data_IF_599561618885
#
_entry.id   IF_599561618885
#
_cell.length_a   1.000
_cell.length_b   1.000
_cell.length_c   1.000
_cell.angle_alpha   90.00
_cell.angle_beta   90.00
_cell.angle_gamma   90.00
#
_symmetry.space_group_name_H-M   'P 1'
#
loop_
_entity.id
_entity.type
_entity.pdbx_description
1 polymer ?
#
# COMPACT_ATOMS: atom_id res chain seq x y z
N UNK A 1 -41.50 -62.70 -19.20
CA UNK A 1 -40.98 -60.69 -19.54
C UNK A 1 -39.81 -60.56 -18.67
N UNK A 2 -38.62 -60.32 -19.18
CA UNK A 2 -37.49 -59.87 -17.75
C UNK A 2 -37.66 -58.51 -17.54
N UNK A 3 -36.87 -58.51 -16.12
CA UNK A 3 -37.20 -56.72 -15.84
C UNK A 3 -36.58 -55.77 -16.55
N UNK A 4 -35.59 -55.65 -17.63
CA UNK A 4 -35.14 -55.08 -18.46
C UNK A 4 -35.89 -54.61 -19.16
N UNK A 5 -36.87 -55.68 -20.11
CA UNK A 5 -37.87 -55.24 -20.86
C UNK A 5 -39.25 -54.47 -19.84
N UNK A 6 -39.26 -54.72 -18.76
CA UNK A 6 -40.59 -54.18 -18.05
C UNK A 6 -40.25 -53.04 -17.83
N UNK A 7 -38.71 -52.66 -17.45
CA UNK A 7 -38.50 -51.00 -17.21
C UNK A 7 -38.32 -50.23 -18.56
N UNK A 8 -38.19 -50.73 -19.87
CA UNK A 8 -39.00 -49.99 -20.72
C UNK A 8 -39.73 -49.48 -21.39
N UNK A 9 -40.72 -51.04 -20.98
CA UNK A 9 -41.92 -50.84 -20.89
C UNK A 9 -42.62 -49.93 -20.89
N UNK A 10 -42.52 -49.36 -19.11
CA UNK A 10 -42.79 -48.42 -18.20
C UNK A 10 -42.25 -46.99 -18.57
N UNK A 11 -40.84 -47.11 -19.15
CA UNK A 11 -39.95 -45.87 -19.58
C UNK A 11 -40.80 -45.40 -20.96
N UNK A 12 -41.58 -46.13 -21.95
CA UNK A 12 -42.26 -45.79 -23.38
C UNK A 12 -43.37 -45.52 -22.61
N UNK A 13 -43.98 -45.68 -21.75
CA UNK A 13 -45.63 -45.60 -21.33
C UNK A 13 -45.28 -43.84 -19.90
N UNK A 14 -43.99 -43.10 -20.07
CA UNK A 14 -43.64 -41.92 -19.49
C UNK A 14 -43.42 -41.99 -17.85
N UNK A 15 -43.25 -43.64 -17.62
CA UNK A 15 -42.42 -43.37 -16.40
C UNK A 15 -41.06 -42.85 -16.70
N UNK A 16 -40.69 -42.68 -15.02
CA UNK A 16 -38.82 -42.67 -14.89
C UNK A 16 -38.25 -43.89 -14.70
N UNK A 17 -36.98 -43.84 -14.86
CA UNK A 17 -36.88 -45.73 -15.07
C UNK A 17 -36.41 -45.23 -13.45
N UNK A 18 -36.41 -44.82 -12.23
CA UNK A 18 -36.43 -44.90 -10.78
C UNK A 18 -38.42 -45.14 -10.26
N UNK A 19 -38.81 -44.71 -11.22
CA UNK A 19 -40.19 -44.94 -10.89
C UNK A 19 -40.39 -45.96 -10.77
N UNK A 20 -40.07 -46.81 -12.38
CA UNK A 20 -39.96 -47.73 -13.00
C UNK A 20 -39.58 -49.30 -12.07
N UNK A 21 -38.54 -48.72 -11.87
CA UNK A 21 -37.49 -49.69 -10.80
C UNK A 21 -38.37 -50.06 -9.19
N UNK A 22 -38.98 -48.99 -8.53
CA UNK A 22 -39.50 -48.99 -8.13
C UNK A 22 -41.50 -49.48 -7.68
N UNK A 23 -41.72 -49.74 -8.72
CA UNK A 23 -42.78 -50.30 -9.04
C UNK A 23 -42.40 -51.96 -9.25
N UNK A 24 -41.72 -52.24 -9.77
CA UNK A 24 -40.79 -53.55 -9.81
C UNK A 24 -40.56 -54.02 -8.88
N UNK A 25 -40.27 -53.87 -8.15
CA UNK A 25 -39.55 -54.12 -6.52
C UNK A 25 -40.85 -55.53 -5.74
N UNK A 26 -41.73 -55.19 -6.25
CA UNK A 26 -42.68 -56.15 -6.01
C UNK A 26 -42.71 -57.31 -6.29
N UNK A 27 -42.49 -57.56 -7.75
CA UNK A 27 -42.54 -58.24 -8.46
C UNK A 27 -41.40 -59.52 -8.61
N UNK A 28 -41.90 -61.01 -8.45
CA UNK A 28 -40.21 -61.42 -8.33
C UNK A 28 -40.48 -62.16 -9.84
N UNK A 29 -39.29 -61.65 -10.59
CA UNK A 29 -38.91 -62.46 -11.96
C UNK A 29 -38.52 -63.88 -12.38
N UNK A 30 -38.00 -64.34 -11.07
CA UNK A 30 -37.44 -65.69 -10.79
C UNK A 30 -38.81 -66.82 -11.88
N UNK A 31 -40.39 -65.77 -11.96
CA UNK A 31 -41.25 -66.76 -12.11
C UNK A 31 -41.66 -66.42 -13.74
N UNK A 32 -40.71 -65.98 -14.34
CA UNK A 32 -40.82 -65.16 -15.82
C UNK A 32 -42.04 -65.02 -15.46
N UNK A 33 -42.80 -63.69 -14.95
CA UNK A 33 -43.77 -63.28 -15.19
C UNK A 33 -43.96 -62.66 -16.40
N UNK A 34 -45.64 -62.23 -17.20
CA UNK A 34 -46.01 -62.22 -18.17
C UNK A 34 -46.58 -60.66 -18.13
N UNK A 35 -46.78 -59.89 -19.19
CA UNK A 35 -47.08 -58.13 -19.05
C UNK A 35 -47.78 -58.21 -18.34
N UNK A 36 -48.86 -58.86 -18.33
CA UNK A 36 -50.69 -58.99 -17.81
C UNK A 36 -50.52 -58.53 -15.67
N UNK A 37 -49.41 -59.94 -15.41
CA UNK A 37 -49.36 -59.84 -14.02
C UNK A 37 -48.43 -58.63 -13.77
N UNK A 38 -47.55 -58.55 -14.77
CA UNK A 38 -46.69 -56.92 -14.40
C UNK A 38 -47.41 -55.78 -13.95
N UNK A 39 -48.37 -55.28 -15.49
CA UNK A 39 -49.90 -54.52 -14.84
C UNK A 39 -50.63 -54.40 -13.86
N UNK A 40 -50.88 -55.80 -13.50
CA UNK A 40 -51.60 -56.22 -12.28
C UNK A 40 -50.94 -55.41 -10.86
N UNK A 41 -49.30 -56.22 -10.72
CA UNK A 41 -48.70 -55.79 -9.86
C UNK A 41 -48.32 -54.32 -9.25
N UNK A 42 -48.27 -53.96 -10.39
CA UNK A 42 -47.44 -52.06 -10.50
C UNK A 42 -48.67 -50.99 -10.42
N UNK A 43 -50.11 -51.28 -10.82
CA UNK A 43 -51.34 -50.31 -10.74
C UNK A 43 -51.59 -50.12 -10.00
N UNK A 44 -51.20 -50.33 -8.37
CA UNK A 44 -51.14 -49.65 -7.25
C UNK A 44 -50.36 -48.37 -7.30
N UNK A 45 -49.28 -48.79 -7.90
CA UNK A 45 -48.30 -47.74 -8.13
C UNK A 45 -48.63 -46.13 -8.77
N UNK A 46 -48.84 -46.85 -10.07
CA UNK A 46 -49.52 -46.60 -11.41
C UNK A 46 -50.39 -45.12 -11.32
N UNK A 47 -50.84 -45.10 -10.41
CA UNK A 47 -52.18 -44.20 -10.05
C UNK A 47 -51.48 -42.87 -9.10
N UNK A 48 -51.66 -42.78 -8.13
CA UNK A 48 -52.00 -41.81 -6.94
C UNK A 48 -50.26 -41.38 -6.52
N UNK A 49 -49.39 -42.62 -6.47
CA UNK A 49 -48.67 -42.57 -5.94
C UNK A 49 -47.48 -41.88 -7.06
N UNK A 50 -47.24 -42.30 -7.82
CA UNK A 50 -46.84 -42.17 -9.53
C UNK A 50 -46.77 -40.37 -10.23
N UNK A 51 -48.24 -40.39 -9.94
CA UNK A 51 -48.28 -38.84 -9.67
C UNK A 51 -48.04 -38.00 -9.08
N UNK A 52 -48.11 -38.28 -7.71
CA UNK A 52 -47.83 -37.50 -6.24
C UNK A 52 -45.81 -37.59 -6.51
N UNK A 53 -45.17 -38.38 -6.93
CA UNK A 53 -43.62 -38.64 -7.56
C UNK A 53 -43.14 -37.07 -8.15
N UNK A 54 -44.07 -37.56 -9.85
CA UNK A 54 -44.13 -36.89 -10.90
C UNK A 54 -43.42 -35.29 -10.59
N UNK A 55 -44.81 -34.77 -9.41
CA UNK A 55 -45.23 -33.69 -9.06
C UNK A 55 -44.10 -33.43 -8.31
N UNK A 56 -43.82 -33.73 -7.34
CA UNK A 56 -42.51 -33.83 -6.16
C UNK A 56 -40.76 -33.30 -6.83
N UNK A 57 -40.88 -34.15 -8.28
CA UNK A 57 -39.88 -33.92 -9.03
C UNK A 57 -39.98 -32.81 -10.07
N UNK A 58 -41.09 -32.44 -10.32
CA UNK A 58 -41.16 -30.99 -11.01
C UNK A 58 -41.14 -30.09 -10.23
N UNK A 59 -41.78 -29.76 -8.92
CA UNK A 59 -41.50 -28.78 -8.18
C UNK A 59 -39.62 -28.71 -7.11
N UNK A 60 -39.18 -30.18 -7.00
CA UNK A 60 -37.86 -29.83 -6.99
C UNK A 60 -36.96 -29.40 -8.29
N UNK A 61 -37.09 -29.93 -9.40
CA UNK A 61 -36.56 -29.18 -10.62
C UNK A 61 -36.54 -27.89 -10.63
N UNK A 62 -38.16 -27.30 -10.59
CA UNK A 62 -38.00 -26.16 -10.84
C UNK A 62 -37.36 -25.25 -9.38
N UNK A 63 -37.37 -25.61 -8.22
CA UNK A 63 -36.96 -24.84 -7.36
C UNK A 63 -34.88 -24.84 -7.44
N UNK A 64 -34.56 -25.87 -7.83
CA UNK A 64 -33.11 -25.92 -8.22
C UNK A 64 -32.76 -24.83 -9.40
N UNK A 65 -33.61 -24.95 -10.66
CA UNK A 65 -33.68 -24.07 -11.16
C UNK A 65 -33.53 -22.44 -10.78
N UNK A 66 -34.28 -22.15 -9.96
CA UNK A 66 -34.62 -20.83 -9.39
C UNK A 66 -33.67 -20.52 -8.77
N UNK A 67 -32.86 -21.15 -8.10
CA UNK A 67 -31.68 -21.28 -6.87
C UNK A 67 -30.33 -21.08 -7.93
N UNK A 68 -30.62 -21.97 -8.92
CA UNK A 68 -29.15 -22.05 -10.03
C UNK A 68 -29.38 -20.25 -10.23
N UNK A 69 -30.16 -20.11 -10.75
CA UNK A 69 -30.39 -18.55 -12.08
C UNK A 69 -30.10 -17.65 -10.87
N UNK A 70 -30.66 -17.69 -9.26
CA UNK A 70 -30.15 -16.90 -8.34
C UNK A 70 -28.56 -16.95 -7.99
N UNK A 71 -28.31 -17.64 -7.87
CA UNK A 71 -26.33 -17.64 -7.92
C UNK A 71 -26.04 -17.40 -8.83
N UNK A 72 -26.31 -17.51 -10.33
CA UNK A 72 -25.39 -16.99 -11.05
C UNK A 72 -25.55 -15.21 -11.54
N UNK A 73 -26.75 -15.29 -10.84
CA UNK A 73 -26.91 -13.55 -10.93
C UNK A 73 -26.60 -12.84 -10.05
N UNK A 74 -26.41 -13.39 -8.19
CA UNK A 74 -25.21 -12.96 -7.28
C UNK A 74 -23.38 -12.92 -7.72
N UNK A 75 -23.46 -14.20 -8.52
CA UNK A 75 -22.17 -14.11 -8.82
C UNK A 75 -21.40 -13.03 -9.41
N UNK A 76 -22.71 -12.92 -10.82
CA UNK A 76 -22.05 -11.63 -11.42
C UNK A 76 -22.34 -10.17 -10.78
N UNK A 77 -23.24 -9.74 -9.99
CA UNK A 77 -23.08 -8.21 -9.20
C UNK A 77 -22.16 -8.80 -8.38
N UNK A 78 -21.36 -9.97 -7.66
CA UNK A 78 -19.73 -9.98 -7.11
C UNK A 78 -19.16 -9.51 -8.10
N UNK A 79 -19.15 -10.03 -8.99
CA UNK A 79 -17.60 -10.27 -10.21
C UNK A 79 -17.69 -8.60 -10.29
N UNK A 80 -18.48 -8.03 -10.85
CA UNK A 80 -18.35 -6.60 -11.07
C UNK A 80 -18.34 -5.66 -9.59
N UNK A 81 -18.66 -6.28 -8.68
CA UNK A 81 -18.30 -5.62 -7.38
C UNK A 81 -16.80 -5.59 -7.13
N UNK A 82 -15.92 -6.82 -7.17
CA UNK A 82 -14.85 -6.80 -6.89
C UNK A 82 -13.80 -6.58 -8.44
N UNK A 83 -14.31 -5.97 -9.52
CA UNK A 83 -13.76 -5.39 -10.85
C UNK A 83 -13.65 -3.82 -10.37
N UNK A 84 -14.95 -3.47 -9.89
CA UNK A 84 -14.62 -2.19 -9.36
C UNK A 84 -13.93 -1.78 -8.07
N UNK A 85 -13.92 -2.29 -7.24
CA UNK A 85 -12.99 -2.34 -6.30
C UNK A 85 -11.55 -2.73 -6.33
N UNK A 86 -11.13 -3.52 -7.54
CA UNK A 86 -9.75 -3.58 -8.17
C UNK A 86 -9.40 -2.67 -9.00
N UNK A 87 -10.31 -1.92 -9.31
CA UNK A 87 -10.26 -0.96 -10.59
C UNK A 87 -9.66 0.34 -9.15
N UNK A 88 -10.52 0.72 -7.92
CA UNK A 88 -10.91 2.00 -7.40
C UNK A 88 -9.52 1.79 -6.79
N UNK A 89 -9.23 0.05 -6.01
CA UNK A 89 -7.83 0.41 -4.95
C UNK A 89 -6.18 0.20 -5.95
N UNK A 90 -6.42 0.20 -7.48
CA UNK A 90 -5.17 0.35 -8.37
C UNK A 90 -4.98 1.45 -8.51
N UNK A 91 -5.73 2.79 -8.95
CA UNK A 91 -5.74 4.21 -9.00
C UNK A 91 -5.40 4.63 -7.43
N UNK A 92 -5.76 4.34 -6.05
CA UNK A 92 -5.12 4.52 -5.57
C UNK A 92 -3.45 4.55 -4.98
N UNK A 93 -3.48 2.88 -5.34
CA UNK A 93 -2.18 2.97 -4.87
C UNK A 93 -1.17 4.12 -6.34
N UNK A 94 -1.42 3.66 -7.58
CA UNK A 94 -0.95 4.63 -8.17
C UNK A 94 -0.66 5.86 -8.02
N UNK A 95 -1.32 6.86 -6.77
CA UNK A 95 -1.57 7.73 -6.60
C UNK A 95 -0.67 8.12 -5.43
N UNK A 96 -0.44 6.75 -4.31
CA UNK A 96 0.70 6.84 -3.11
C UNK A 96 2.09 6.37 -3.88
N UNK A 97 2.22 5.35 -4.61
CA UNK A 97 3.42 5.41 -5.22
C UNK A 97 3.90 6.90 -5.92
N UNK A 98 3.17 7.60 -6.90
CA UNK A 98 3.28 9.57 -7.30
C UNK A 98 3.62 9.67 -6.30
N UNK A 99 3.59 10.33 -4.89
CA UNK A 99 3.01 11.18 -3.54
C UNK A 99 4.79 10.02 -3.12
N UNK A 100 5.21 8.97 -2.89
CA UNK A 100 6.31 8.72 -2.11
C UNK A 100 7.26 9.42 -3.61
N UNK A 101 7.30 9.12 -4.94
CA UNK A 101 8.39 9.57 -5.70
C UNK A 101 8.56 11.32 -5.37
N UNK A 102 7.28 11.96 -5.33
CA UNK A 102 7.70 13.03 -5.19
C UNK A 102 8.65 13.43 -3.97
N UNK A 103 7.82 12.86 -2.79
CA UNK A 103 8.74 12.99 -1.45
C UNK A 103 10.15 12.11 -1.57
N UNK A 104 10.24 11.16 -1.86
CA UNK A 104 11.69 10.87 -2.36
C UNK A 104 13.13 12.00 -3.11
N UNK A 105 12.48 12.64 -4.36
CA UNK A 105 12.95 13.75 -4.83
C UNK A 105 13.12 14.83 -3.75
N UNK A 106 11.93 15.47 -3.49
CA UNK A 106 12.40 16.55 -2.36
C UNK A 106 13.27 16.15 -0.98
N UNK A 107 13.32 14.89 -0.66
CA UNK A 107 14.46 14.54 0.22
C UNK A 107 15.82 14.27 -0.29
N UNK A 108 15.89 13.92 -1.46
CA UNK A 108 17.45 14.23 -2.19
C UNK A 108 18.01 15.79 -2.49
N UNK A 109 16.45 16.58 -2.77
CA UNK A 109 16.53 18.20 -2.84
C UNK A 109 17.62 18.44 -1.54
N UNK A 110 16.65 18.32 -0.44
CA UNK A 110 16.90 18.66 0.87
C UNK A 110 18.77 18.06 1.56
N UNK A 111 18.49 17.04 1.08
CA UNK A 111 19.85 16.01 1.65
C UNK A 111 20.79 17.17 0.66
N UNK A 112 20.92 17.43 -0.20
CA UNK A 112 22.46 18.32 -1.14
C UNK A 112 22.26 19.42 -0.60
N UNK A 113 21.36 20.35 -0.19
CA UNK A 113 21.22 21.54 0.69
C UNK A 113 21.82 21.48 1.57
N UNK A 114 21.73 20.29 2.29
CA UNK A 114 22.20 20.62 3.93
C UNK A 114 23.73 20.28 4.03
N UNK A 115 24.33 19.02 3.02
CA UNK A 115 25.98 19.15 2.69
C UNK A 115 25.91 20.35 2.38
N UNK A 116 25.63 21.29 1.61
CA UNK A 116 25.96 22.49 0.81
C UNK A 116 26.36 23.51 2.01
N UNK A 117 25.13 23.80 2.97
CA UNK A 117 25.22 24.50 4.16
C UNK A 117 26.19 24.02 5.44
N UNK A 118 26.38 22.71 5.14
CA UNK A 118 27.16 22.21 6.24
C UNK A 118 29.00 22.36 5.58
N UNK A 119 28.99 22.83 4.37
CA UNK A 119 30.18 23.03 3.96
C UNK A 119 30.39 24.31 4.38
N UNK A 120 29.55 25.16 3.75
CA UNK A 120 29.72 26.57 4.02
C UNK A 120 29.85 27.22 5.31
N UNK A 121 29.42 26.51 6.41
CA UNK A 121 28.96 26.76 7.91
C UNK A 121 31.13 26.36 7.81
N UNK A 122 31.36 25.12 8.15
CA UNK A 122 32.38 24.88 8.14
C UNK A 122 33.18 26.41 7.81
N UNK A 123 33.24 26.09 6.15
CA UNK A 123 34.40 27.65 5.59
C UNK A 123 34.33 28.48 7.05
N UNK A 124 33.27 29.16 6.88
CA UNK A 124 32.96 30.50 7.80
C UNK A 124 33.65 30.38 9.25
N UNK A 125 33.11 29.05 9.66
CA UNK A 125 33.90 29.09 11.37
C UNK A 125 35.25 28.66 10.85
N UNK A 126 35.90 28.17 10.11
CA UNK A 126 37.31 28.29 9.75
C UNK A 126 38.08 29.81 9.53
N UNK A 127 37.37 30.52 8.78
CA UNK A 127 37.90 31.53 8.39
C UNK A 127 37.43 32.45 9.52
N UNK A 128 36.47 32.71 11.03
CA UNK A 128 36.19 33.14 11.76
C UNK A 128 37.49 32.81 13.06
N UNK A 129 37.62 31.51 12.80
CA UNK A 129 38.98 31.17 13.57
C UNK A 129 40.36 31.92 13.12
N UNK A 130 40.29 32.01 11.85
CA UNK A 130 41.55 32.56 11.37
C UNK A 130 41.66 34.06 11.62
N UNK A 131 40.14 34.81 11.59
CA UNK A 131 40.66 36.82 12.15
C UNK A 131 40.64 36.37 13.05
N UNK A 132 40.02 35.60 14.43
CA UNK A 132 40.44 35.84 15.74
C UNK A 132 41.95 35.79 16.17
N UNK A 133 43.11 35.12 15.28
CA UNK A 133 44.17 34.97 15.69
C UNK A 133 44.66 36.22 15.23
N UNK A 134 44.26 36.59 13.84
CA UNK A 134 45.15 37.95 13.32
C UNK A 134 44.52 38.92 14.01
N UNK A 135 43.53 39.19 14.47
CA UNK A 135 43.25 40.16 15.83
C UNK A 135 43.81 40.23 16.44
N UNK A 136 44.11 38.76 17.38
CA UNK A 136 45.11 39.18 18.75
C UNK A 136 46.42 39.28 18.17
N UNK A 137 47.17 39.10 16.72
CA UNK A 137 48.76 39.14 16.49
C UNK A 137 48.52 40.90 16.34
N UNK A 138 47.87 41.20 15.46
CA UNK A 138 47.32 43.03 14.97
C UNK A 138 47.79 43.62 16.73
N UNK A 139 46.36 42.91 17.39
CA UNK A 139 46.76 43.36 18.70
C UNK A 139 47.75 44.14 19.62
N UNK A 140 48.54 42.58 19.76
CA UNK A 140 50.18 42.68 20.20
C UNK A 140 50.80 43.46 19.37
N UNK A 141 50.91 43.56 17.99
CA UNK A 141 52.16 44.79 17.30
C UNK A 141 51.47 46.05 17.83
N UNK A 142 50.41 46.74 17.78
CA UNK A 142 49.81 47.93 18.04
C UNK A 142 50.57 48.03 19.52
N UNK A 143 50.29 47.00 20.55
CA UNK A 143 51.17 47.27 21.85
C UNK A 143 52.07 47.41 21.58
N UNK A 144 52.97 46.62 21.01
CA UNK A 144 54.10 46.76 20.51
C UNK A 144 55.10 47.89 19.81
N UNK A 145 54.61 48.13 19.17
CA UNK A 145 54.54 49.70 18.52
C UNK A 145 54.09 50.76 19.54
N UNK A 146 53.25 50.73 20.17
CA UNK A 146 53.10 51.83 21.19
C UNK A 146 53.99 51.97 22.43
N UNK A 147 54.61 50.80 22.70
CA UNK A 147 55.54 50.36 24.29
C UNK A 147 56.83 51.08 23.38
N UNK A 148 57.29 50.75 21.91
CA UNK A 148 58.71 51.27 21.20
C UNK A 148 58.20 52.96 21.04
N UNK A 149 57.26 53.28 20.88
CA UNK A 149 56.88 54.95 20.74
C UNK A 149 57.47 55.65 22.30
N UNK A 150 56.40 54.61 23.08
CA UNK A 150 56.66 55.40 24.37
C UNK A 150 58.29 55.46 24.93
N UNK A 151 58.78 54.73 24.68
CA UNK A 151 60.40 54.27 24.85
C UNK A 151 61.12 55.60 24.00
N UNK A 152 60.62 55.73 22.63
CA UNK A 152 61.35 56.69 21.96
C UNK A 152 60.90 58.61 22.25
N UNK A 153 59.71 58.71 22.65
CA UNK A 153 59.27 59.50 22.92
C UNK A 153 59.85 59.88 24.53
N UNK A 154 60.01 58.95 25.44
CA UNK A 154 60.15 59.60 26.43
C UNK A 154 62.58 59.57 26.57
N UNK A 155 62.93 58.89 25.74
CA UNK A 155 64.45 59.62 24.98
C UNK A 155 64.61 60.86 24.54
N UNK A 156 63.43 61.21 23.46
CA UNK A 156 63.29 62.29 23.05
C UNK A 156 63.26 63.80 24.25
N UNK A 157 62.12 63.58 25.24
CA UNK A 157 62.26 64.31 26.48
C UNK A 157 63.59 64.84 26.86
N UNK A 158 64.62 64.24 26.78
CA UNK A 158 65.95 64.33 27.33
C UNK A 158 66.76 65.52 26.62
N UNK A 159 66.21 65.92 25.55
CA UNK A 159 66.99 67.39 24.92
C UNK A 159 66.64 68.04 25.87
N UNK A 160 67.36 69.43 25.70
CA UNK A 160 66.91 70.78 26.10
C UNK A 160 66.13 71.71 26.02
N UNK A 161 65.35 71.48 24.81
CA UNK A 161 64.51 72.14 24.12
C UNK A 161 63.02 71.97 24.79
N UNK A 162 62.78 72.98 25.00
CA UNK A 162 61.32 73.71 25.64
C UNK A 162 60.23 73.00 24.70
N UNK A 163 60.05 73.70 23.38
CA UNK A 163 58.68 73.81 22.83
C UNK A 163 59.00 72.61 21.99
N UNK A 164 59.89 72.03 21.71
CA UNK A 164 59.96 70.36 21.09
C UNK A 164 59.74 69.78 22.19
N UNK A 165 59.98 69.11 23.06
CA UNK A 165 59.28 68.91 24.36
C UNK A 165 57.47 68.92 24.49
N UNK A 166 57.23 69.86 24.40
CA UNK A 166 55.73 70.37 24.74
C UNK A 166 54.70 69.69 23.27
N UNK A 167 55.77 70.14 21.92
CA UNK A 167 54.65 69.33 20.60
C UNK A 167 55.50 67.87 20.74
N UNK A 168 56.43 67.18 21.17
CA UNK A 168 56.56 65.94 21.56
C UNK A 168 55.24 65.22 22.63
N UNK A 169 54.91 65.79 23.70
CA UNK A 169 53.76 65.36 24.41
C UNK A 169 52.46 65.27 23.60
N UNK A 170 52.31 66.20 23.39
CA UNK A 170 51.09 66.27 22.35
C UNK A 170 50.69 65.34 21.13
N UNK A 171 51.75 65.33 19.95
CA UNK A 171 51.59 64.11 19.34
C UNK A 171 51.49 62.81 20.17
N UNK A 172 52.28 62.27 20.97
CA UNK A 172 52.27 61.22 21.96
C UNK A 172 51.23 60.70 22.72
N UNK A 173 50.45 61.94 23.14
CA UNK A 173 48.80 61.45 23.33
C UNK A 173 47.98 61.39 22.49
N UNK A 174 48.30 62.08 21.60
CA UNK A 174 47.09 61.77 20.23
C UNK A 174 47.33 60.33 19.49
N UNK A 175 48.26 59.84 19.92
CA UNK A 175 48.89 58.33 19.46
C UNK A 175 48.10 57.30 19.99
N UNK A 176 47.70 57.86 21.71
CA UNK A 176 46.97 56.57 22.42
C UNK A 176 45.94 56.52 22.44
N UNK A 177 44.56 57.05 21.71
CA UNK A 177 43.91 57.09 21.31
C UNK A 177 42.74 57.55 22.46
#
# INVERSE_FOLDING_TARGET
MNKSQSIKLLESEGWTKADAMRALEVIDFSTNPDEITIRRAISAFAGSELIKRQRLQAAQKGLVTKKSNEIEKNNQEYAVKIEQLNKYQKQENQKYEGEIEKLSDTNKVLETKIKNITIQNNELMQANEQLKKDNKALKNLIDEIRLKLAMNTKKLLQYEDSEIRQALIIMFKSTLG
#
